data_IF_096421066584
#
_entry.id   IF_096421066584
#
_cell.length_a   1.000
_cell.length_b   1.000
_cell.length_c   1.000
_cell.angle_alpha   90.00
_cell.angle_beta   90.00
_cell.angle_gamma   90.00
#
_symmetry.space_group_name_H-M   'P 1'
#
loop_
_entity.id
_entity.type
_entity.pdbx_description
1 polymer ?
#
# COMPACT_ATOMS: atom_id res chain seq x y z
N UNK A 1 15.73 -58.73 10.77
CA UNK A 1 16.06 -57.69 9.32
C UNK A 1 15.22 -57.05 8.01
N UNK A 2 13.78 -57.76 8.56
CA UNK A 2 12.32 -57.42 7.59
C UNK A 2 11.61 -56.36 7.05
N UNK A 3 11.84 -55.75 9.30
CA UNK A 3 11.18 -54.26 8.89
C UNK A 3 12.13 -52.87 8.20
N UNK A 4 13.29 -53.16 8.07
CA UNK A 4 13.46 -51.56 7.39
C UNK A 4 13.45 -51.41 6.04
N UNK A 5 13.33 -52.18 5.29
CA UNK A 5 13.16 -52.56 3.76
C UNK A 5 11.42 -51.77 3.61
N UNK A 6 10.24 -52.48 4.52
CA UNK A 6 8.90 -52.30 4.64
C UNK A 6 9.25 -50.00 4.29
N UNK A 7 9.69 -49.63 5.41
CA UNK A 7 9.44 -48.19 5.61
C UNK A 7 9.77 -47.77 4.45
N UNK A 8 11.30 -48.17 3.58
CA UNK A 8 11.71 -47.45 2.83
C UNK A 8 10.61 -47.51 1.42
N UNK A 9 9.93 -48.80 1.49
CA UNK A 9 8.81 -48.42 0.30
C UNK A 9 7.55 -47.78 0.46
N UNK A 10 7.24 -47.45 1.72
CA UNK A 10 6.10 -46.70 2.32
C UNK A 10 6.33 -45.08 1.44
N UNK A 11 7.95 -45.00 2.06
CA UNK A 11 8.33 -43.08 1.44
C UNK A 11 8.60 -43.43 0.05
N UNK A 12 8.39 -44.08 -0.39
CA UNK A 12 9.25 -44.22 -2.11
C UNK A 12 7.45 -44.01 -2.33
N UNK A 13 6.61 -45.08 -2.18
CA UNK A 13 5.11 -44.49 -2.87
C UNK A 13 4.86 -43.05 -1.89
N UNK A 14 4.97 -42.52 -1.10
CA UNK A 14 4.33 -41.42 -0.92
C UNK A 14 5.21 -40.39 -1.55
N UNK A 15 6.31 -40.52 -2.00
CA UNK A 15 7.35 -39.42 -2.72
C UNK A 15 6.46 -39.39 -4.15
N UNK A 16 6.33 -40.77 -4.76
CA UNK A 16 5.27 -40.66 -6.06
C UNK A 16 3.92 -40.12 -6.03
N UNK A 17 3.30 -40.17 -5.12
CA UNK A 17 1.79 -39.81 -5.01
C UNK A 17 1.74 -38.48 -5.14
N UNK A 18 3.04 -37.59 -4.27
CA UNK A 18 3.34 -36.19 -4.13
C UNK A 18 3.77 -35.83 -5.47
N UNK A 19 4.19 -36.36 -6.47
CA UNK A 19 5.05 -36.28 -7.38
C UNK A 19 3.96 -35.82 -8.30
N UNK A 20 2.66 -37.09 -8.55
CA UNK A 20 2.06 -36.78 -9.96
C UNK A 20 0.77 -36.31 -9.71
N UNK A 21 0.66 -36.03 -8.03
CA UNK A 21 -0.46 -35.00 -7.59
C UNK A 21 0.50 -33.15 -7.98
N UNK A 22 1.40 -33.43 -7.74
CA UNK A 22 1.74 -32.05 -8.63
C UNK A 22 2.45 -32.22 -10.06
N UNK A 23 2.20 -33.09 -10.71
CA UNK A 23 2.27 -33.02 -12.23
C UNK A 23 1.17 -33.33 -12.94
N UNK A 24 -0.22 -33.60 -12.29
CA UNK A 24 -1.44 -33.40 -12.58
C UNK A 24 -1.75 -31.76 -12.71
N UNK A 25 -1.22 -31.15 -11.26
CA UNK A 25 -1.84 -29.62 -11.18
C UNK A 25 -1.24 -28.65 -12.10
N UNK A 26 0.09 -29.00 -12.84
CA UNK A 26 1.15 -28.67 -13.77
C UNK A 26 0.16 -28.61 -15.26
N UNK A 27 0.04 -29.70 -15.67
CA UNK A 27 -0.37 -30.07 -16.71
C UNK A 27 -1.74 -29.67 -17.02
N UNK A 28 -2.89 -29.45 -15.81
CA UNK A 28 -4.34 -28.74 -15.68
C UNK A 28 -4.05 -27.20 -16.18
N UNK A 29 -3.36 -26.60 -17.01
CA UNK A 29 -3.21 -25.44 -17.36
C UNK A 29 -4.03 -25.93 -18.29
N UNK A 30 -5.78 -24.91 -18.15
CA UNK A 30 -6.73 -25.21 -19.25
C UNK A 30 -6.68 -24.47 -20.74
N UNK A 31 -6.10 -24.79 -21.69
CA UNK A 31 -6.51 -23.67 -22.90
C UNK A 31 -7.52 -23.94 -23.50
N UNK A 32 -7.87 -22.96 -22.90
CA UNK A 32 -9.57 -21.95 -23.27
C UNK A 32 -9.91 -21.33 -23.62
N UNK A 33 -9.72 -20.79 -24.44
CA UNK A 33 -10.24 -19.13 -25.08
C UNK A 33 -11.87 -19.87 -25.77
N UNK A 34 -12.66 -18.74 -25.37
CA UNK A 34 -13.88 -18.75 -26.01
C UNK A 34 -15.11 -19.80 -24.93
N UNK A 35 -15.15 -19.09 -23.98
CA UNK A 35 -16.79 -18.97 -23.23
C UNK A 35 -16.89 -18.02 -22.14
N UNK A 36 -15.56 -16.76 -21.84
CA UNK A 36 -16.33 -15.58 -20.61
C UNK A 36 -17.36 -15.51 -20.57
N UNK A 37 -18.21 -15.47 -22.06
CA UNK A 37 -19.50 -14.23 -21.57
C UNK A 37 -20.25 -14.90 -20.63
N UNK A 38 -20.95 -16.12 -20.51
CA UNK A 38 -21.78 -16.61 -20.06
C UNK A 38 -21.47 -17.21 -18.64
N UNK A 39 -20.50 -17.20 -18.26
CA UNK A 39 -20.19 -17.57 -16.83
C UNK A 39 -19.86 -16.20 -15.49
N UNK A 40 -20.04 -14.74 -16.71
CA UNK A 40 -19.86 -13.72 -15.56
C UNK A 40 -21.15 -13.56 -14.68
N UNK A 41 -22.46 -14.33 -14.87
CA UNK A 41 -23.61 -14.13 -14.21
C UNK A 41 -23.61 -14.79 -13.40
N UNK A 42 -23.05 -15.94 -12.66
CA UNK A 42 -23.12 -17.02 -11.57
C UNK A 42 -22.07 -16.96 -10.47
N UNK A 43 -21.40 -15.73 -11.16
CA UNK A 43 -20.19 -15.44 -9.64
C UNK A 43 -20.56 -14.35 -8.77
N UNK A 44 -21.56 -13.83 -8.88
CA UNK A 44 -22.27 -12.89 -8.33
C UNK A 44 -22.47 -13.11 -6.76
N UNK A 45 -21.87 -13.90 -6.28
CA UNK A 45 -22.31 -14.38 -4.60
C UNK A 45 -21.10 -14.05 -3.37
N UNK A 46 -20.07 -13.79 -3.79
CA UNK A 46 -18.64 -13.96 -2.93
C UNK A 46 -18.58 -12.68 -2.79
N UNK A 47 -18.83 -10.98 -3.58
CA UNK A 47 -18.50 -9.76 -3.13
C UNK A 47 -19.25 -9.37 -1.68
N UNK A 48 -18.87 -8.64 -0.51
CA UNK A 48 -19.11 -8.41 0.91
C UNK A 48 -20.34 -7.39 -0.18
N UNK A 49 -20.77 -6.32 1.16
CA UNK A 49 -21.71 -5.42 0.66
C UNK A 49 -20.69 -4.17 0.10
N UNK A 50 -21.13 -3.40 -0.85
CA UNK A 50 -20.79 -2.47 -1.88
C UNK A 50 -21.33 -0.93 -1.41
N UNK A 51 -20.35 0.00 -1.03
CA UNK A 51 -20.77 0.99 -0.19
C UNK A 51 -20.82 1.87 -1.67
N UNK A 52 -21.39 3.02 -2.04
CA UNK A 52 -21.04 3.85 -3.04
C UNK A 52 -21.13 5.12 -2.23
N UNK A 53 -20.61 5.94 -3.12
CA UNK A 53 -20.16 7.58 -2.39
C UNK A 53 -19.69 7.10 -0.68
N UNK A 54 -18.35 6.37 -0.68
CA UNK A 54 -18.07 6.55 0.44
C UNK A 54 -17.10 7.22 1.09
N UNK A 55 -17.11 7.76 2.34
CA UNK A 55 -16.58 9.20 2.56
C UNK A 55 -16.42 8.86 4.37
N UNK A 56 -15.05 8.70 4.43
CA UNK A 56 -14.48 8.81 6.05
C UNK A 56 -13.90 9.60 6.46
N UNK A 57 -13.55 10.15 7.33
CA UNK A 57 -12.39 11.20 8.19
C UNK A 57 -12.11 10.59 9.42
N UNK A 58 -11.34 11.27 9.94
CA UNK A 58 -10.66 10.81 11.65
C UNK A 58 -9.59 11.61 11.69
N UNK A 59 -9.56 11.63 12.91
CA UNK A 59 -9.12 13.16 13.69
C UNK A 59 -8.04 12.48 14.72
N UNK A 60 -6.84 13.09 14.82
CA UNK A 60 -5.89 12.96 15.94
C UNK A 60 -5.33 14.02 16.25
N UNK A 61 -5.59 13.77 18.10
CA UNK A 61 -5.42 15.10 18.52
C UNK A 61 -6.27 16.02 18.55
N UNK A 62 -8.03 16.31 18.19
CA UNK A 62 -8.76 16.82 18.04
C UNK A 62 -8.56 17.64 16.69
N UNK A 63 -7.81 17.27 15.82
CA UNK A 63 -7.12 17.78 14.16
C UNK A 63 -7.63 16.99 13.30
N UNK A 64 -7.91 17.25 12.25
CA UNK A 64 -8.48 16.34 11.09
C UNK A 64 -7.00 16.00 11.04
N UNK A 65 -6.79 14.53 10.42
CA UNK A 65 -5.82 13.82 10.22
C UNK A 65 -5.46 12.90 8.53
N UNK A 66 -6.68 12.84 8.82
CA UNK A 66 -7.14 11.48 7.16
C UNK A 66 -8.43 11.25 6.79
N UNK A 67 -8.81 11.92 5.63
CA UNK A 67 -9.95 11.97 4.94
C UNK A 67 -9.86 10.82 3.51
N UNK A 68 -10.69 10.27 3.66
CA UNK A 68 -11.01 9.31 2.35
C UNK A 68 -12.48 9.32 1.77
N UNK A 69 -12.38 9.59 0.49
CA UNK A 69 -13.40 9.87 -0.14
C UNK A 69 -13.72 8.50 -1.59
N UNK A 70 -14.34 7.92 -1.89
CA UNK A 70 -14.29 7.02 -3.35
C UNK A 70 -15.88 6.75 -3.71
N UNK A 71 -15.70 6.87 -4.65
CA UNK A 71 -17.05 6.15 -5.65
C UNK A 71 -17.57 5.00 -5.69
N UNK A 72 -17.04 3.96 -4.96
CA UNK A 72 -17.29 2.80 -4.36
C UNK A 72 -16.79 1.72 -4.18
N UNK A 73 -16.39 1.36 -2.30
CA UNK A 73 -15.93 0.65 -1.56
C UNK A 73 -16.33 -0.67 -1.27
N UNK A 74 -15.25 -1.64 -1.34
CA UNK A 74 -15.69 -2.83 -0.65
C UNK A 74 -14.90 -3.86 -0.41
N UNK A 75 -15.31 -4.61 0.67
CA UNK A 75 -14.29 -5.56 1.82
C UNK A 75 -14.61 -7.19 0.61
N UNK A 76 -13.14 -7.17 0.49
CA UNK A 76 -13.47 -8.82 -0.62
C UNK A 76 -12.31 -9.74 0.36
N UNK A 77 -12.36 -11.20 -0.21
CA UNK A 77 -11.53 -12.21 0.44
C UNK A 77 -10.22 -12.11 -0.19
N UNK A 78 -8.87 -12.30 0.25
CA UNK A 78 -7.92 -11.57 -0.47
C UNK A 78 -7.22 -13.41 -1.10
N UNK A 79 -7.45 -13.88 -2.69
CA UNK A 79 -6.81 -15.27 -2.71
C UNK A 79 -5.72 -15.32 -2.71
N UNK A 80 -5.02 -16.17 -2.56
CA UNK A 80 -4.06 -16.96 -2.22
C UNK A 80 -3.65 -17.86 -2.61
N UNK A 81 -2.92 -17.92 -4.06
CA UNK A 81 -2.59 -19.01 -4.94
C UNK A 81 -4.27 -19.74 -5.37
N UNK A 82 -4.56 -20.92 -5.30
CA UNK A 82 -5.47 -21.63 -5.57
C UNK A 82 -6.63 -21.67 -4.75
N UNK A 83 -6.28 -21.57 -3.20
CA UNK A 83 -7.05 -21.70 -2.36
C UNK A 83 -8.24 -20.40 -2.42
N UNK A 84 -9.45 -20.91 -2.03
CA UNK A 84 -10.85 -20.47 -2.41
C UNK A 84 -11.31 -19.81 -0.70
N UNK A 85 -10.27 -20.20 0.12
CA UNK A 85 -10.16 -20.18 2.05
C UNK A 85 -9.31 -19.37 2.59
N UNK A 86 -9.59 -17.93 2.19
CA UNK A 86 -8.20 -17.12 2.78
C UNK A 86 -9.44 -16.41 4.16
N UNK A 87 -8.33 -16.13 4.80
CA UNK A 87 -8.78 -15.51 6.27
C UNK A 87 -8.26 -14.41 5.80
N UNK A 88 -7.61 -13.93 5.26
CA UNK A 88 -7.27 -12.02 5.05
C UNK A 88 -8.23 -11.55 3.89
N UNK A 89 -8.86 -10.39 4.43
CA UNK A 89 -9.50 -9.68 4.01
C UNK A 89 -8.87 -8.23 3.21
N UNK A 90 -9.33 -7.66 2.02
CA UNK A 90 -8.39 -6.90 1.17
C UNK A 90 -9.75 -5.76 1.36
N UNK A 91 -9.56 -4.16 1.64
CA UNK A 91 -10.76 -2.99 1.13
C UNK A 91 -10.28 -3.13 0.12
N UNK A 92 -11.10 -2.75 -1.21
CA UNK A 92 -11.14 -1.85 -1.68
C UNK A 92 -11.69 -0.53 -2.22
N UNK A 93 -10.83 0.38 -3.07
CA UNK A 93 -11.77 1.83 -3.13
C UNK A 93 -11.34 2.24 -4.73
N UNK A 94 -12.91 2.28 -5.04
CA UNK A 94 -12.66 2.52 -6.82
C UNK A 94 -13.03 4.55 -6.54
N UNK A 95 -12.16 5.13 -7.53
CA UNK A 95 -12.16 6.04 -8.03
C UNK A 95 -11.86 7.10 -6.24
N UNK A 96 -9.73 6.83 -5.75
CA UNK A 96 -10.30 6.60 -4.41
C UNK A 96 -9.63 8.22 -4.16
N UNK A 97 -10.08 8.95 -3.42
CA UNK A 97 -9.41 10.59 -2.95
C UNK A 97 -8.77 10.39 -1.83
N UNK A 98 -7.79 10.34 -1.48
CA UNK A 98 -7.26 10.52 -0.19
C UNK A 98 -6.53 11.67 0.21
N UNK A 99 -6.89 12.42 1.69
CA UNK A 99 -6.26 13.28 2.22
C UNK A 99 -5.73 13.15 3.20
N UNK A 100 -4.04 13.31 3.32
CA UNK A 100 -3.62 13.34 4.72
C UNK A 100 -3.28 14.70 5.20
N UNK A 101 -3.17 14.95 6.68
CA UNK A 101 -3.18 16.23 7.16
C UNK A 101 -2.01 15.83 8.14
N UNK A 102 -0.81 16.54 7.84
CA UNK A 102 0.37 16.94 9.04
C UNK A 102 0.63 18.28 9.17
N UNK A 103 1.47 18.18 9.70
CA UNK A 103 2.03 19.26 11.17
C UNK A 103 3.58 19.33 10.98
N UNK A 104 3.48 20.75 11.11
CA UNK A 104 5.48 20.34 11.36
C UNK A 104 5.61 20.56 12.51
N UNK A 105 6.02 19.84 12.93
CA UNK A 105 6.91 19.48 13.84
C UNK A 105 7.71 20.91 14.53
N UNK A 106 7.31 21.77 15.54
CA UNK A 106 8.21 22.69 16.45
C UNK A 106 8.90 22.00 17.50
N UNK A 107 10.08 22.53 17.44
CA UNK A 107 11.39 21.86 18.26
C UNK A 107 10.93 22.44 19.45
N UNK A 108 10.24 23.07 19.78
CA UNK A 108 10.23 24.05 21.40
C UNK A 108 8.86 23.26 21.98
N UNK A 109 7.82 22.40 21.62
CA UNK A 109 6.76 21.36 22.11
C UNK A 109 7.34 20.59 22.87
N UNK A 110 8.03 20.46 23.89
CA UNK A 110 8.91 19.79 24.80
C UNK A 110 7.69 18.81 24.51
N UNK A 111 8.40 17.30 24.31
CA UNK A 111 7.80 15.92 24.29
C UNK A 111 7.21 15.42 25.43
N UNK A 112 6.03 15.96 25.70
CA UNK A 112 4.95 15.44 26.62
C UNK A 112 5.34 13.85 26.59
N UNK A 113 6.05 13.07 27.80
CA UNK A 113 6.54 11.72 28.13
C UNK A 113 7.23 11.32 27.12
N UNK A 114 9.09 10.79 27.21
CA UNK A 114 9.30 9.82 26.92
C UNK A 114 8.89 8.48 26.25
N UNK A 115 8.76 7.97 25.29
CA UNK A 115 7.78 6.64 24.81
C UNK A 115 9.19 5.82 23.98
N UNK A 116 9.19 4.41 24.90
CA UNK A 116 10.40 3.63 24.68
C UNK A 116 10.24 3.55 23.36
N UNK A 117 10.42 3.83 22.14
CA UNK A 117 10.05 3.12 21.02
C UNK A 117 12.11 3.36 20.09
N UNK A 118 12.43 1.81 20.50
CA UNK A 118 13.84 1.89 19.68
C UNK A 118 14.00 1.64 18.23
N UNK A 119 14.18 2.81 17.93
CA UNK A 119 14.41 3.05 16.58
C UNK A 119 15.48 4.53 16.67
N UNK A 120 16.34 4.92 17.61
CA UNK A 120 16.91 5.82 17.45
C UNK A 120 18.52 5.77 17.52
N UNK A 121 18.42 4.80 15.97
CA UNK A 121 19.90 5.05 15.49
C UNK A 121 19.78 5.90 14.25
N UNK A 122 20.81 7.43 14.46
CA UNK A 122 21.60 8.03 13.59
C UNK A 122 20.32 8.99 12.82
N UNK A 123 19.98 9.83 13.20
CA UNK A 123 19.71 11.20 13.01
C UNK A 123 20.74 12.64 12.98
N UNK A 124 21.75 11.96 12.35
CA UNK A 124 22.46 13.53 12.39
C UNK A 124 21.92 14.77 12.07
N UNK A 125 22.62 16.17 12.46
CA UNK A 125 21.93 17.17 12.64
C UNK A 125 21.46 17.53 11.53
N UNK A 126 20.48 17.71 11.12
CA UNK A 126 19.86 18.58 9.90
C UNK A 126 18.47 18.94 10.75
N UNK A 127 18.66 19.90 11.48
CA UNK A 127 17.45 20.67 11.93
C UNK A 127 16.68 21.39 11.13
N UNK A 128 16.09 21.21 9.65
CA UNK A 128 15.33 21.28 9.20
C UNK A 128 13.87 21.20 9.04
N UNK A 129 12.66 21.65 9.41
CA UNK A 129 11.25 21.33 10.03
C UNK A 129 10.64 20.04 9.24
N UNK A 130 10.71 19.14 9.83
CA UNK A 130 10.78 17.63 9.77
C UNK A 130 9.17 17.54 9.34
N UNK A 131 8.95 17.58 8.52
CA UNK A 131 7.42 17.55 7.51
C UNK A 131 7.13 15.63 8.14
N UNK A 132 5.70 16.12 8.79
CA UNK A 132 5.75 14.21 9.81
C UNK A 132 3.86 14.37 9.23
N UNK A 133 3.52 13.14 8.90
CA UNK A 133 2.65 12.66 8.86
C UNK A 133 1.96 11.81 9.86
N UNK A 134 2.98 11.24 10.78
CA UNK A 134 3.10 10.47 11.75
C UNK A 134 1.58 10.63 12.62
N UNK A 135 1.32 9.25 12.66
CA UNK A 135 0.33 8.14 12.52
C UNK A 135 -1.29 8.30 11.69
N UNK A 136 -1.30 8.60 10.62
CA UNK A 136 -1.95 8.74 9.48
C UNK A 136 -2.70 7.47 9.09
N UNK A 137 -1.50 6.71 9.02
CA UNK A 137 -1.78 5.32 8.71
C UNK A 137 -1.54 4.30 10.04
N UNK A 138 -1.99 4.70 11.39
CA UNK A 138 -1.57 3.71 12.43
C UNK A 138 -3.44 3.28 12.37
N UNK A 139 -3.00 1.92 12.79
CA UNK A 139 -4.62 0.94 12.80
C UNK A 139 -5.70 1.86 13.40
N UNK A 140 -5.82 2.69 14.51
CA UNK A 140 -6.59 3.73 14.89
C UNK A 140 -7.05 4.65 14.05
N UNK A 141 -6.31 4.76 12.99
CA UNK A 141 -6.74 5.42 12.18
C UNK A 141 -7.83 5.72 10.81
N UNK A 142 -7.14 4.14 10.68
CA UNK A 142 -8.00 3.86 9.44
C UNK A 142 -9.60 3.35 9.81
N UNK A 143 -10.58 3.46 8.69
CA UNK A 143 -11.59 2.83 8.69
C UNK A 143 -12.12 1.67 9.88
N UNK A 144 -13.05 1.54 10.90
CA UNK A 144 -13.09 0.63 12.07
C UNK A 144 -13.47 -1.28 11.09
N UNK A 145 -14.64 -0.92 10.00
CA UNK A 145 -15.44 -2.26 9.91
C UNK A 145 -14.29 -2.74 8.81
N UNK A 146 -13.46 -1.51 7.88
CA UNK A 146 -12.35 -2.33 6.83
C UNK A 146 -11.16 -3.25 7.51
N UNK A 147 -10.88 -3.01 8.27
CA UNK A 147 -9.26 -3.43 8.66
C UNK A 147 -9.36 -4.69 9.91
N UNK A 148 -10.78 -4.96 10.57
CA UNK A 148 -10.29 -6.09 11.59
C UNK A 148 -10.20 -7.43 10.53
N UNK A 149 -9.12 -7.57 10.93
CA UNK A 149 -8.91 -9.02 9.77
C UNK A 149 -8.35 -8.20 8.32
N UNK A 150 -8.13 -7.08 8.11
CA UNK A 150 -7.50 -7.20 6.30
C UNK A 150 -6.10 -6.60 6.60
N UNK A 151 -5.29 -6.61 5.68
CA UNK A 151 -4.18 -6.89 5.80
C UNK A 151 -3.46 -5.69 4.49
N UNK A 152 -4.34 -5.03 4.00
CA UNK A 152 -3.99 -3.63 3.06
C UNK A 152 -5.52 -3.42 2.75
N UNK A 153 -5.17 -1.98 2.21
CA UNK A 153 -6.29 -1.86 1.26
C UNK A 153 -5.72 -1.48 -0.50
N UNK A 154 -6.44 -1.55 -1.05
CA UNK A 154 -6.30 -1.17 -2.76
C UNK A 154 -7.39 -0.38 -2.97
N UNK A 155 -6.25 1.11 -4.11
CA UNK A 155 -7.67 2.25 -4.50
C UNK A 155 -7.10 1.95 -6.22
N UNK A 156 -8.17 2.30 -6.89
CA UNK A 156 -8.31 2.18 -8.00
C UNK A 156 -9.00 2.56 -8.99
N UNK A 157 -8.75 3.56 -9.85
CA UNK A 157 -7.24 5.09 -9.30
C UNK A 157 -7.73 5.41 -8.53
N UNK A 158 -6.28 6.24 -7.64
CA UNK A 158 -5.81 6.60 -6.63
C UNK A 158 -5.44 8.30 -7.25
N UNK A 159 -5.75 8.99 -5.83
CA UNK A 159 -5.62 10.53 -5.99
C UNK A 159 -5.12 10.65 -4.27
N UNK A 160 -3.96 10.79 -4.14
CA UNK A 160 -3.52 10.84 -2.73
C UNK A 160 -2.76 12.88 -2.57
N UNK A 161 -3.71 13.85 -1.57
CA UNK A 161 -3.22 14.77 -1.51
C UNK A 161 -2.59 14.96 0.30
N UNK A 162 -1.60 15.62 0.22
CA UNK A 162 -0.74 15.71 1.27
C UNK A 162 -1.05 17.17 1.50
N UNK A 163 -1.15 17.71 2.95
CA UNK A 163 -1.86 19.19 3.63
C UNK A 163 -0.71 18.74 4.60
N UNK A 164 -0.30 20.19 4.85
CA UNK A 164 0.21 20.88 5.94
C UNK A 164 -0.42 22.30 6.48
N UNK A 165 -0.70 22.15 7.67
CA UNK A 165 -1.58 23.15 8.55
C UNK A 165 -3.08 23.51 7.27
N UNK A 166 -3.57 22.42 6.49
CA UNK A 166 -4.71 22.75 5.92
C UNK A 166 -4.34 23.30 4.69
N UNK A 167 -2.97 23.72 4.40
CA UNK A 167 -2.89 23.71 2.57
C UNK A 167 -1.98 22.49 1.81
N UNK A 168 -2.58 22.77 0.96
CA UNK A 168 -2.08 21.26 0.08
C UNK A 168 -0.36 21.60 -0.33
N UNK A 169 -0.21 20.75 -0.10
CA UNK A 169 1.77 21.03 -0.44
C UNK A 169 2.02 19.61 -1.86
N UNK A 170 1.06 18.87 -1.85
CA UNK A 170 1.58 17.71 -2.39
C UNK A 170 0.30 17.07 -2.93
N UNK A 171 0.52 16.86 -4.31
CA UNK A 171 -0.25 15.65 -4.97
C UNK A 171 0.77 14.29 -5.95
N UNK A 172 -0.15 13.23 -5.67
CA UNK A 172 -0.02 11.92 -6.01
C UNK A 172 -1.34 11.89 -7.14
N UNK A 173 -1.03 11.20 -8.08
CA UNK A 173 -1.72 10.62 -8.86
C UNK A 173 -1.10 9.31 -9.62
N UNK A 174 -2.01 8.29 -9.06
CA UNK A 174 -1.76 6.52 -10.12
C UNK A 174 -2.75 6.11 -10.39
N UNK A 175 -2.21 4.62 -11.16
CA UNK A 175 -3.54 4.24 -11.60
C UNK A 175 -3.82 3.24 -10.45
N UNK A 176 -2.69 2.78 -9.63
CA UNK A 176 -2.69 1.89 -8.36
C UNK A 176 -2.48 2.54 -6.96
N UNK A 177 -3.23 2.17 -6.18
CA UNK A 177 -2.65 2.84 -4.80
C UNK A 177 -2.81 1.23 -4.21
N UNK A 178 -1.86 0.90 -2.98
CA UNK A 178 -1.74 -0.26 -1.88
C UNK A 178 -1.49 0.12 -0.90
N UNK A 179 -2.40 0.62 -0.18
CA UNK A 179 -2.21 0.50 1.20
C UNK A 179 -1.39 -0.59 2.56
N UNK A 180 -0.43 -0.68 2.93
CA UNK A 180 0.06 -1.60 3.58
C UNK A 180 0.15 -0.78 5.20
N UNK A 181 -0.69 -0.85 6.19
CA UNK A 181 -0.97 -0.43 7.24
C UNK A 181 0.44 -0.95 8.06
N UNK A 182 0.61 -2.37 8.27
CA UNK A 182 1.54 -3.01 9.04
C UNK A 182 3.00 -2.52 8.98
N UNK A 183 3.52 -2.25 7.62
CA UNK A 183 4.07 -1.66 7.11
C UNK A 183 4.71 0.00 6.92
N UNK A 184 3.13 0.59 7.49
CA UNK A 184 3.27 2.12 7.73
C UNK A 184 3.58 2.88 6.23
N UNK A 185 3.28 2.47 5.01
CA UNK A 185 3.57 2.59 3.85
C UNK A 185 2.64 2.51 2.89
N UNK A 186 2.49 3.69 1.70
CA UNK A 186 1.73 3.32 0.35
C UNK A 186 2.96 2.82 -0.56
N UNK A 187 2.34 2.38 -1.34
CA UNK A 187 2.76 1.77 -2.95
C UNK A 187 2.03 2.19 -3.77
N UNK A 188 2.63 3.16 -4.51
CA UNK A 188 2.03 3.10 -6.18
C UNK A 188 2.62 3.15 -7.28
N UNK A 189 1.16 2.61 -8.38
CA UNK A 189 1.57 1.63 -9.49
C UNK A 189 1.29 2.49 -11.00
N UNK A 190 2.29 2.46 -11.73
CA UNK A 190 1.73 3.16 -12.77
C UNK A 190 1.36 4.34 -12.72
N UNK A 191 2.00 5.23 -14.28
CA UNK A 191 1.16 6.28 -14.51
C UNK A 191 1.68 7.30 -13.49
N UNK A 192 2.16 7.15 -12.44
CA UNK A 192 2.46 7.93 -11.28
C UNK A 192 3.29 9.70 -11.73
N UNK A 193 2.01 10.00 -11.38
CA UNK A 193 2.33 11.75 -10.97
C UNK A 193 2.28 12.10 -9.42
N UNK A 194 3.67 13.38 -9.33
CA UNK A 194 3.83 13.92 -7.90
C UNK A 194 3.72 15.43 -8.57
N UNK A 195 3.08 15.92 -8.11
CA UNK A 195 2.86 17.54 -8.03
C UNK A 195 3.44 18.32 -6.62
N UNK A 196 4.13 18.91 -6.37
CA UNK A 196 4.52 19.55 -5.03
C UNK A 196 5.36 20.86 -5.74
N UNK A 197 4.88 21.62 -5.11
CA UNK A 197 5.33 23.06 -5.28
C UNK A 197 5.67 23.56 -7.05
N UNK A 198 6.36 24.12 -7.51
CA UNK A 198 6.53 23.97 -9.39
C UNK A 198 7.51 22.61 -9.37
N UNK A 199 7.55 21.69 -8.76
CA UNK A 199 8.22 20.50 -9.22
C UNK A 199 7.25 19.36 -9.74
N UNK A 200 7.41 18.22 -10.81
CA UNK A 200 6.57 17.46 -10.78
C UNK A 200 7.54 16.32 -11.01
N UNK A 201 7.30 15.04 -10.62
CA UNK A 201 7.78 13.56 -10.60
C UNK A 201 7.31 12.82 -11.10
N UNK A 202 7.53 12.25 -12.30
CA UNK A 202 7.16 10.60 -12.95
C UNK A 202 7.59 9.48 -12.83
N UNK A 203 6.90 8.44 -12.46
CA UNK A 203 7.65 7.34 -12.33
C UNK A 203 6.52 5.99 -12.24
N UNK A 204 6.80 4.94 -12.77
CA UNK A 204 6.22 4.07 -12.55
C UNK A 204 5.48 3.03 -11.41
N UNK A 205 6.72 3.32 -10.12
CA UNK A 205 6.86 2.67 -8.68
C UNK A 205 7.28 3.71 -7.55
N UNK A 206 6.14 3.90 -6.85
CA UNK A 206 6.90 5.03 -6.04
C UNK A 206 6.20 4.72 -4.61
N UNK A 207 7.29 4.36 -3.24
CA UNK A 207 6.61 4.30 -2.22
C UNK A 207 7.07 5.65 -1.64
N UNK A 208 5.72 5.47 -0.55
CA UNK A 208 5.58 6.51 0.27
C UNK A 208 5.19 6.12 1.70
N UNK A 209 5.96 6.82 2.50
CA UNK A 209 6.74 6.67 3.79
C UNK A 209 6.47 7.72 5.01
N UNK A 210 4.55 8.10 5.12
CA UNK A 210 4.17 8.95 6.08
C UNK A 210 4.56 9.16 6.99
N UNK A 211 5.21 8.04 7.90
CA UNK A 211 5.68 8.77 9.20
C UNK A 211 7.14 8.91 9.12
N UNK A 212 7.83 8.97 8.11
CA UNK A 212 8.93 9.47 7.84
C UNK A 212 9.16 10.60 6.82
N UNK A 213 8.09 10.73 5.94
CA UNK A 213 7.87 11.78 5.33
C UNK A 213 8.71 11.68 3.82
N UNK A 214 8.71 10.89 3.66
CA UNK A 214 9.54 10.25 2.48
C UNK A 214 9.15 9.67 1.28
N UNK A 215 9.41 9.96 0.34
CA UNK A 215 9.44 9.15 -0.86
C UNK A 215 10.82 8.19 -1.35
N UNK A 216 10.53 7.18 -1.91
CA UNK A 216 11.00 6.19 -2.65
C UNK A 216 11.25 5.97 -3.59
N UNK A 217 12.05 5.63 -4.75
CA UNK A 217 11.93 5.33 -6.14
C UNK A 217 12.82 4.38 -6.19
N UNK A 218 12.21 3.15 -7.07
CA UNK A 218 13.36 1.80 -7.39
C UNK A 218 13.18 1.73 -9.00
N UNK A 219 12.77 2.25 -9.75
CA UNK A 219 12.64 2.48 -11.16
C UNK A 219 12.95 3.96 -11.60
N UNK A 220 13.29 3.72 -12.86
CA UNK A 220 13.39 5.41 -13.68
C UNK A 220 12.42 5.87 -13.60
N UNK A 221 12.62 7.61 -13.06
CA UNK A 221 11.87 8.57 -12.43
C UNK A 221 12.39 9.67 -13.86
N UNK A 222 11.34 10.38 -14.26
CA UNK A 222 12.32 11.51 -14.61
C UNK A 222 11.37 13.05 -13.78
N UNK A 223 12.02 14.38 -13.05
CA UNK A 223 11.92 14.78 -11.95
C UNK A 223 12.05 15.97 -12.82
N UNK A 224 11.09 17.13 -13.11
CA UNK A 224 10.82 18.62 -13.66
C UNK A 224 10.97 19.57 -12.99
N UNK A 225 11.82 20.46 -12.75
CA UNK A 225 11.89 21.62 -11.30
C UNK A 225 12.69 22.58 -12.20
N UNK A 226 11.61 24.01 -11.99
CA UNK A 226 12.75 25.23 -12.65
C UNK A 226 13.73 25.81 -14.05
N UNK A 227 11.82 24.32 -15.29
CA UNK A 227 12.52 24.28 -16.04
C UNK A 227 13.66 23.45 -16.67
N UNK A 228 14.01 22.77 -15.33
CA UNK A 228 15.33 21.64 -15.45
C UNK A 228 14.61 20.32 -15.30
N UNK A 229 15.32 19.08 -16.22
CA UNK A 229 14.61 17.87 -16.21
C UNK A 229 15.69 17.24 -15.78
N UNK A 230 15.83 16.21 -14.47
CA UNK A 230 16.41 15.33 -14.07
C UNK A 230 15.80 13.58 -14.20
N UNK A 231 17.04 12.96 -14.93
CA UNK A 231 16.67 11.48 -15.47
C UNK A 231 17.37 10.77 -14.32
N UNK A 232 16.52 9.31 -14.06
CA UNK A 232 17.08 8.47 -12.97
C UNK A 232 17.13 7.16 -12.47
N UNK A 233 17.24 6.02 -12.24
CA UNK A 233 16.77 4.77 -11.75
C UNK A 233 16.17 4.80 -10.84
N UNK A 234 16.89 5.64 -9.38
CA UNK A 234 16.54 5.74 -8.19
C UNK A 234 16.81 6.70 -7.65
N UNK A 235 15.84 7.45 -6.22
CA UNK A 235 15.41 8.74 -5.96
C UNK A 235 14.90 8.29 -4.44
N UNK A 236 15.66 9.03 -3.16
CA UNK A 236 14.70 8.92 -2.32
C UNK A 236 14.81 10.82 -1.97
N UNK A 237 13.67 11.06 -1.98
CA UNK A 237 12.88 12.36 -1.75
C UNK A 237 12.24 12.54 -0.43
N UNK A 238 11.89 13.92 0.40
CA UNK A 238 11.38 14.30 1.10
C UNK A 238 9.98 14.97 0.12
N UNK A 239 8.16 14.79 0.64
CA UNK A 239 7.74 15.00 0.72
C UNK A 239 7.96 16.07 -0.41
N UNK A 240 8.14 17.21 -0.16
CA UNK A 240 8.37 18.18 -0.91
C UNK A 240 9.53 17.87 -2.38
N UNK A 241 9.69 17.20 -2.68
CA UNK A 241 10.79 16.59 -3.68
C UNK A 241 12.12 17.37 -3.56
N UNK A 242 12.56 17.68 -2.38
CA UNK A 242 13.67 18.01 -2.06
C UNK A 242 14.71 16.63 -1.32
N UNK A 243 15.68 16.43 -2.46
CA UNK A 243 16.78 15.63 -2.48
C UNK A 243 17.10 14.99 -0.89
N UNK A 244 17.22 13.77 -0.56
CA UNK A 244 17.74 14.21 1.00
C UNK A 244 19.23 12.92 0.23
N UNK A 245 20.38 13.81 0.91
CA UNK A 245 21.75 13.41 1.27
C UNK A 245 21.23 12.54 2.03
N UNK A 246 21.48 10.87 1.57
CA UNK A 246 22.05 9.60 2.79
C UNK A 246 23.73 9.82 2.34
#
# INVERSE_FOLDING_TARGET
>A
MKTKHLKLIFLLIGITLISAVVFKSINEIPQSNQSEEKIFLRLKKNSGPVIRGFQYSNYHQGRKALNIRAAKFNVEKKKIGVFKFSPFKVARFRDAEIDFFGKIDHPDEKPSKPRNSLSDIDRGETAGNVISFRGVLSQAMLPPPALKGSISAICEPVKLNLYLEDNPVTMIYAEKGVVDPRRRRMIFHRNILVTSGGATLSTDRLAVYPETGLFEIENDYVLTKDDETITGEKLTTDFLLKKISM
#
